data_IF_039185753455
#
_entry.id   IF_039185753455
#
_cell.length_a   1.000
_cell.length_b   1.000
_cell.length_c   1.000
_cell.angle_alpha   90.00
_cell.angle_beta   90.00
_cell.angle_gamma   90.00
#
_symmetry.space_group_name_H-M   'P 1'
#
loop_
_entity.id
_entity.type
_entity.pdbx_description
1 polymer ?
#
# COMPACT_ATOMS: atom_id res chain seq x y z
N UNK A 1 10.89 -9.24 48.14
CA UNK A 1 11.19 -10.62 48.79
C UNK A 1 9.52 -11.35 49.09
N UNK A 2 8.54 -10.77 49.43
CA UNK A 2 7.37 -10.88 50.02
C UNK A 2 6.31 -11.39 49.03
N UNK A 3 6.71 -10.72 47.61
CA UNK A 3 5.76 -11.19 46.32
C UNK A 3 6.12 -12.64 45.89
N UNK A 4 6.95 -13.22 46.19
CA UNK A 4 7.83 -14.32 45.54
C UNK A 4 7.00 -15.44 45.66
N UNK A 5 6.59 -16.07 44.54
CA UNK A 5 5.86 -17.76 44.74
C UNK A 5 4.00 -17.42 45.23
N UNK A 6 3.39 -16.44 45.34
CA UNK A 6 2.20 -15.52 45.28
C UNK A 6 1.36 -15.72 44.10
N UNK A 7 0.27 -15.96 44.42
CA UNK A 7 -0.64 -16.66 43.12
C UNK A 7 -1.88 -15.75 43.37
N UNK A 8 -2.65 -15.31 42.44
CA UNK A 8 -3.51 -14.76 42.23
C UNK A 8 -4.84 -14.69 42.98
N UNK A 9 -5.25 -13.67 43.74
CA UNK A 9 -6.12 -13.91 44.75
C UNK A 9 -5.53 -14.18 46.13
N UNK A 10 -3.90 -14.14 46.39
CA UNK A 10 -3.28 -14.37 47.78
C UNK A 10 -3.75 -12.77 48.67
N UNK A 11 -3.57 -12.66 49.88
CA UNK A 11 -3.40 -11.69 50.86
C UNK A 11 -2.30 -11.46 51.09
N UNK A 12 -1.95 -10.47 51.46
CA UNK A 12 -0.65 -10.02 51.49
C UNK A 12 -0.08 -8.44 53.15
N UNK A 13 -0.17 -8.77 54.03
CA UNK A 13 0.04 -7.48 55.14
C UNK A 13 1.30 -6.36 54.20
N UNK A 14 1.14 -5.19 54.01
CA UNK A 14 2.50 -4.51 53.55
C UNK A 14 3.18 -3.87 54.76
N UNK A 15 2.22 -3.63 55.77
CA UNK A 15 3.67 -3.17 56.96
C UNK A 15 2.86 -3.67 58.42
N UNK A 16 4.00 -4.79 58.79
CA UNK A 16 3.09 -5.29 59.99
C UNK A 16 3.41 -4.23 61.43
N UNK A 17 4.14 -2.99 61.42
CA UNK A 17 4.77 -1.98 62.41
C UNK A 17 3.67 -1.07 62.39
N UNK A 18 2.63 -0.48 61.57
CA UNK A 18 1.93 0.68 61.74
C UNK A 18 0.54 -0.09 62.60
N UNK A 19 -0.06 1.09 63.36
CA UNK A 19 -1.33 0.37 63.72
C UNK A 19 -2.49 0.22 62.69
N UNK A 20 -2.56 0.28 61.32
CA UNK A 20 -3.25 0.35 60.71
C UNK A 20 -2.68 -0.90 59.80
N UNK A 21 -3.19 -2.21 59.83
CA UNK A 21 -3.13 -3.54 59.07
C UNK A 21 -3.43 -2.82 57.38
N UNK A 22 -2.47 -2.87 56.74
CA UNK A 22 -2.84 -2.54 55.26
C UNK A 22 -2.30 -4.18 54.33
N UNK A 23 -3.87 -4.25 54.36
CA UNK A 23 -4.07 -5.55 53.10
C UNK A 23 -4.46 -5.88 51.65
N UNK A 24 -3.03 -6.19 51.19
CA UNK A 24 -2.98 -6.53 49.65
C UNK A 24 -3.36 -7.42 48.78
N UNK A 25 -4.34 -7.52 48.41
CA UNK A 25 -4.19 -8.69 47.34
C UNK A 25 -4.39 -8.92 45.83
N UNK A 26 -3.17 -9.40 45.90
CA UNK A 26 -2.99 -10.03 43.74
C UNK A 26 -3.58 -10.26 43.21
N UNK A 27 -4.52 -8.97 42.45
CA UNK A 27 -5.67 -9.08 41.27
C UNK A 27 -4.74 -9.88 40.32
N UNK A 28 -3.25 -9.96 40.01
CA UNK A 28 -3.00 -10.28 38.53
C UNK A 28 -1.68 -10.50 38.81
N UNK A 29 -1.23 -11.33 37.81
CA UNK A 29 0.05 -11.58 37.69
C UNK A 29 0.53 -11.73 36.33
N UNK A 30 1.41 -10.83 35.70
CA UNK A 30 1.61 -11.11 34.47
C UNK A 30 3.16 -10.65 34.18
N UNK A 31 3.96 -10.72 33.35
CA UNK A 31 5.04 -10.85 33.13
C UNK A 31 5.41 -9.72 32.90
N UNK A 32 6.87 -9.25 33.29
CA UNK A 32 7.36 -7.99 33.03
C UNK A 32 6.84 -7.24 31.63
N UNK A 33 7.08 -8.30 30.67
CA UNK A 33 6.78 -8.08 28.90
C UNK A 33 5.53 -7.58 28.97
N UNK A 34 4.19 -8.33 29.10
CA UNK A 34 3.25 -8.24 29.04
C UNK A 34 2.41 -7.05 29.86
N UNK A 35 3.35 -6.66 31.19
CA UNK A 35 3.25 -5.40 31.33
C UNK A 35 3.48 -4.06 30.89
N UNK A 36 4.65 -4.02 30.26
CA UNK A 36 5.20 -3.24 29.47
C UNK A 36 4.23 -3.00 28.39
N UNK A 37 3.99 -3.93 27.83
CA UNK A 37 2.98 -4.06 26.40
C UNK A 37 2.41 -3.42 26.98
N UNK A 38 1.17 -4.12 27.87
CA UNK A 38 -0.11 -3.02 28.15
C UNK A 38 0.19 -1.78 28.69
N UNK A 39 1.15 -1.22 29.32
CA UNK A 39 1.53 0.18 29.96
C UNK A 39 1.63 0.48 28.53
N UNK A 40 2.40 0.35 27.54
CA UNK A 40 2.65 0.79 25.94
C UNK A 40 1.58 1.09 25.32
N UNK A 41 0.57 0.37 25.40
CA UNK A 41 -0.65 0.34 24.30
C UNK A 41 -1.94 1.25 25.42
N UNK A 42 -1.46 1.25 26.98
CA UNK A 42 -2.61 2.34 27.16
C UNK A 42 -1.86 3.34 27.11
N UNK A 43 -0.63 4.02 27.46
CA UNK A 43 0.24 5.32 27.17
C UNK A 43 0.22 5.93 25.54
N UNK A 44 0.27 5.16 24.49
CA UNK A 44 0.38 5.39 22.78
C UNK A 44 -0.85 6.14 22.43
N UNK A 45 -1.98 6.13 22.79
CA UNK A 45 -3.31 6.70 22.39
C UNK A 45 -2.91 8.49 22.47
N UNK A 46 -2.16 8.83 24.16
CA UNK A 46 -1.89 9.82 24.74
C UNK A 46 -0.90 10.62 24.13
N UNK A 47 0.18 9.96 23.57
CA UNK A 47 1.68 10.09 23.14
C UNK A 47 1.51 11.00 21.78
N UNK A 48 0.64 10.62 20.80
CA UNK A 48 0.14 10.85 19.84
C UNK A 48 -1.37 11.29 19.50
N UNK A 49 -1.44 12.18 20.19
CA UNK A 49 -2.93 12.67 20.09
C UNK A 49 -2.78 13.59 19.74
N UNK A 50 -2.37 13.95 18.13
CA UNK A 50 -2.14 15.19 17.43
C UNK A 50 -3.39 15.60 16.63
N UNK A 51 -4.23 16.23 17.09
CA UNK A 51 -5.45 16.16 15.85
C UNK A 51 -6.73 15.98 15.69
N UNK A 52 -7.72 15.74 15.12
CA UNK A 52 -9.08 15.35 14.93
C UNK A 52 -9.23 13.69 15.07
N UNK A 53 -7.81 12.75 14.56
CA UNK A 53 -7.89 11.71 14.27
C UNK A 53 -6.51 11.38 14.41
N UNK A 54 -6.09 10.84 15.61
CA UNK A 54 -5.02 9.87 16.31
C UNK A 54 -4.74 8.96 15.33
N UNK A 55 -3.16 8.90 14.90
CA UNK A 55 -3.18 7.76 14.04
C UNK A 55 -2.73 5.93 14.89
N UNK A 56 -2.86 6.22 16.32
CA UNK A 56 -3.37 5.16 16.67
C UNK A 56 -4.52 5.28 17.61
N UNK A 57 -5.45 4.13 17.61
CA UNK A 57 -6.50 4.16 18.55
C UNK A 57 -6.42 2.65 19.06
N UNK A 58 -6.52 2.68 20.69
CA UNK A 58 -6.95 1.58 21.13
C UNK A 58 -8.49 1.21 21.12
N UNK A 59 -8.62 -0.10 20.85
CA UNK A 59 -9.89 -0.38 21.40
C UNK A 59 -10.18 -1.98 22.03
N UNK A 60 -11.03 -2.77 22.87
CA UNK A 60 -11.19 -3.56 23.12
C UNK A 60 -11.97 -4.67 22.89
N UNK A 61 -11.37 -5.62 22.32
CA UNK A 61 -12.20 -6.65 21.94
C UNK A 61 -12.56 -7.99 22.86
N UNK A 62 -13.82 -7.56 23.50
CA UNK A 62 -14.29 -8.57 24.37
C UNK A 62 -14.99 -9.97 23.45
N UNK A 63 -14.66 -11.06 23.55
CA UNK A 63 -14.91 -12.41 23.45
C UNK A 63 -15.81 -13.06 24.21
N UNK A 64 -16.81 -12.40 24.96
CA UNK A 64 -17.45 -13.31 25.44
C UNK A 64 -19.13 -13.30 24.88
N UNK A 65 -19.69 -13.98 24.40
CA UNK A 65 -20.92 -14.14 23.49
C UNK A 65 -22.01 -12.63 23.71
N UNK A 66 -21.95 -12.65 25.18
CA UNK A 66 -23.05 -11.27 25.21
C UNK A 66 -22.36 -9.79 25.44
N UNK A 67 -20.99 -10.15 24.66
CA UNK A 67 -20.24 -8.83 24.26
C UNK A 67 -19.94 -8.77 22.96
N UNK A 68 -20.33 -9.17 22.15
CA UNK A 68 -20.04 -9.77 20.92
C UNK A 68 -20.73 -8.75 19.96
N UNK A 69 -21.85 -8.02 20.27
CA UNK A 69 -23.06 -7.17 19.94
C UNK A 69 -22.09 -5.66 20.40
N UNK A 70 -21.76 -5.27 21.36
CA UNK A 70 -20.72 -3.94 21.63
C UNK A 70 -19.65 -4.30 20.59
N UNK A 71 -18.70 -5.41 20.55
CA UNK A 71 -17.53 -5.07 19.84
C UNK A 71 -17.61 -5.13 18.24
N UNK A 72 -19.16 -5.57 17.58
CA UNK A 72 -19.42 -5.43 16.65
C UNK A 72 -19.55 -3.44 16.47
N UNK A 73 -20.46 -3.15 17.32
CA UNK A 73 -20.84 -1.99 17.17
C UNK A 73 -19.92 -0.62 17.13
N UNK A 74 -18.84 -0.93 18.22
CA UNK A 74 -17.47 -0.44 17.96
C UNK A 74 -16.79 -0.50 17.07
N UNK A 75 -16.69 -1.76 16.70
CA UNK A 75 -15.45 -1.98 14.99
C UNK A 75 -16.36 -1.33 13.80
N UNK A 76 -17.89 -0.95 13.62
CA UNK A 76 -18.75 -0.15 13.12
C UNK A 76 -18.07 1.07 12.81
N UNK A 77 -18.72 1.28 14.37
CA UNK A 77 -18.23 2.79 14.63
C UNK A 77 -16.76 3.83 14.20
N UNK A 78 -15.69 2.48 14.23
CA UNK A 78 -14.49 2.73 13.67
C UNK A 78 -14.40 2.92 12.10
N UNK A 79 -15.09 1.84 11.49
CA UNK A 79 -15.48 1.75 10.32
C UNK A 79 -16.00 3.17 9.68
N UNK A 80 -16.90 3.95 10.42
CA UNK A 80 -17.79 4.66 9.94
C UNK A 80 -17.14 5.95 9.84
N UNK A 81 -16.13 6.24 10.89
CA UNK A 81 -15.22 7.29 11.45
C UNK A 81 -14.20 7.43 10.63
N UNK A 82 -13.90 6.18 9.59
CA UNK A 82 -12.79 6.26 8.23
C UNK A 82 -13.21 6.22 7.09
N UNK A 83 -14.28 5.88 6.75
CA UNK A 83 -15.66 6.04 5.38
C UNK A 83 -15.54 7.57 5.01
N UNK A 84 -16.20 7.75 6.08
CA UNK A 84 -17.02 9.57 5.91
C UNK A 84 -15.75 10.62 5.45
N UNK A 85 -14.60 10.27 5.22
CA UNK A 85 -13.16 11.18 5.41
C UNK A 85 -12.85 10.84 4.15
N UNK A 86 -12.24 9.39 3.89
CA UNK A 86 -11.37 8.63 3.09
C UNK A 86 -12.28 8.68 1.64
N UNK A 87 -13.40 8.33 1.85
CA UNK A 87 -14.51 8.30 0.42
C UNK A 87 -14.72 9.71 -0.27
N UNK A 88 -14.79 11.08 0.19
CA UNK A 88 -14.67 11.64 -0.05
C UNK A 88 -13.47 12.54 -0.59
N UNK A 89 -12.17 12.33 -0.33
CA UNK A 89 -11.00 12.41 -0.64
C UNK A 89 -10.67 11.59 -1.91
N UNK A 90 -10.82 10.11 -1.53
CA UNK A 90 -10.73 9.45 -2.99
C UNK A 90 -11.72 9.87 -3.64
N UNK A 91 -13.08 9.83 -4.06
CA UNK A 91 -14.05 10.06 -4.77
C UNK A 91 -13.30 11.70 -5.58
N UNK A 92 -13.27 12.36 -4.66
CA UNK A 92 -12.00 13.87 -5.62
C UNK A 92 -10.96 13.45 -6.48
N UNK A 93 -10.04 12.71 -5.91
CA UNK A 93 -8.77 12.50 -6.38
C UNK A 93 -9.29 11.50 -7.95
N UNK A 94 -10.21 10.41 -7.83
CA UNK A 94 -10.60 9.76 -8.83
C UNK A 94 -11.34 10.37 -9.99
N UNK A 95 -11.75 11.54 -9.34
CA UNK A 95 -12.85 12.01 -10.35
C UNK A 95 -12.03 13.12 -11.06
N UNK A 96 -10.47 13.90 -10.49
CA UNK A 96 -10.07 14.20 -11.14
C UNK A 96 -9.02 13.53 -12.80
N UNK A 97 -8.70 11.96 -11.89
CA UNK A 97 -8.18 10.64 -12.77
C UNK A 97 -8.78 10.93 -13.80
N UNK A 98 -10.36 10.55 -13.69
CA UNK A 98 -11.60 10.03 -14.93
C UNK A 98 -11.45 11.29 -15.52
N UNK A 99 -11.27 12.97 -15.41
CA UNK A 99 -11.43 14.02 -16.30
C UNK A 99 -9.57 13.99 -17.37
N UNK A 100 -9.17 13.35 -17.08
CA UNK A 100 -8.12 13.40 -17.49
C UNK A 100 -6.63 14.02 -16.96
N UNK A 101 -6.74 14.65 -15.88
CA UNK A 101 -6.50 15.69 -15.15
C UNK A 101 -5.07 15.05 -14.30
N UNK A 102 -4.54 13.59 -14.05
CA UNK A 102 -4.19 13.41 -13.01
C UNK A 102 -3.47 12.01 -14.21
N UNK A 103 -2.29 11.72 -13.56
CA UNK A 103 -1.65 10.45 -14.11
C UNK A 103 -2.06 9.22 -13.25
N UNK A 104 -1.82 8.13 -13.30
CA UNK A 104 -1.82 6.62 -12.41
C UNK A 104 -1.00 6.85 -11.48
N UNK A 105 0.30 7.36 -11.24
CA UNK A 105 1.09 7.51 -10.03
C UNK A 105 0.95 8.99 -9.39
N UNK A 106 0.02 10.08 -10.48
CA UNK A 106 -0.26 11.22 -9.05
C UNK A 106 -1.24 11.04 -8.31
N UNK A 107 -2.09 10.17 -8.58
CA UNK A 107 -3.42 9.62 -8.00
C UNK A 107 -3.21 8.72 -6.79
N UNK A 108 -1.81 8.24 -7.13
CA UNK A 108 -1.51 6.91 -6.16
C UNK A 108 -0.90 7.70 -5.01
N UNK A 109 -0.09 8.74 -5.88
CA UNK A 109 0.69 9.72 -4.46
C UNK A 109 0.10 10.44 -3.55
N UNK A 110 -1.55 10.89 -4.52
CA UNK A 110 -2.08 11.70 -3.50
C UNK A 110 -3.32 11.55 -2.37
N UNK A 111 -3.41 10.19 -2.91
CA UNK A 111 -4.43 8.93 -1.70
C UNK A 111 -3.05 8.11 -0.75
N UNK A 112 -1.87 8.05 -1.23
CA UNK A 112 -0.78 7.52 -0.05
C UNK A 112 -1.23 5.99 -0.42
N UNK A 113 -1.55 5.82 -1.64
CA UNK A 113 -0.94 4.41 -2.11
C UNK A 113 -0.22 4.07 -2.79
N UNK A 114 0.12 2.81 -3.18
CA UNK A 114 1.59 2.21 -4.20
C UNK A 114 0.15 2.44 -5.42
N UNK A 115 1.36 2.34 -6.71
CA UNK A 115 0.85 2.55 -7.73
C UNK A 115 0.08 1.13 -8.24
N UNK A 116 0.61 -0.09 -7.73
CA UNK A 116 0.13 -1.08 -8.25
C UNK A 116 -1.28 -1.43 -7.67
N UNK A 117 -1.50 -0.99 -6.21
CA UNK A 117 -2.48 -1.11 -5.87
C UNK A 117 -3.68 -0.35 -6.22
N UNK A 118 -3.55 0.59 -6.85
CA UNK A 118 -4.53 1.93 -8.18
C UNK A 118 -4.36 1.31 -9.07
N UNK A 119 -3.57 0.39 -9.94
CA UNK A 119 -3.48 -0.11 -10.93
C UNK A 119 -4.45 -1.36 -10.96
N UNK A 120 -4.25 -1.96 -10.03
CA UNK A 120 -5.15 -2.89 -9.64
C UNK A 120 -6.93 -2.83 -9.27
N UNK A 121 -7.24 -1.57 -8.71
CA UNK A 121 -8.40 -1.12 -8.42
C UNK A 121 -9.19 -0.75 -10.12
N UNK A 122 -7.87 -0.02 -10.85
CA UNK A 122 -8.77 0.68 -11.65
C UNK A 122 -8.92 -0.74 -13.16
N UNK A 123 -8.26 -1.57 -13.22
CA UNK A 123 -8.45 -2.41 -14.17
C UNK A 123 -9.74 -3.48 -13.96
N UNK A 124 -10.23 -3.46 -12.41
CA UNK A 124 -11.33 -3.83 -12.07
C UNK A 124 -12.41 -3.56 -12.30
N UNK A 125 -12.40 -1.96 -12.34
CA UNK A 125 -13.35 -0.95 -12.95
C UNK A 125 -13.68 -0.44 -14.49
N UNK A 126 -14.60 -1.20 -14.74
CA UNK A 126 -14.92 -1.32 -16.13
C UNK A 126 -15.39 0.53 -16.33
N UNK A 127 -15.71 1.44 -15.70
CA UNK A 127 -16.07 2.30 -15.83
C UNK A 127 -15.23 3.51 -16.06
N UNK A 128 -13.71 3.20 -15.55
CA UNK A 128 -12.66 4.39 -15.07
C UNK A 128 -11.60 3.59 -15.87
N UNK A 129 -11.27 2.41 -15.91
CA UNK A 129 -10.46 2.13 -16.38
C UNK A 129 -9.10 2.75 -16.57
N UNK A 130 -7.58 2.16 -16.30
CA UNK A 130 -6.51 2.71 -17.07
C UNK A 130 -6.44 4.11 -17.98
N UNK A 131 -6.02 5.17 -18.42
CA UNK A 131 -6.35 5.94 -18.87
C UNK A 131 -4.65 6.48 -19.41
N UNK A 132 -4.20 6.75 -20.46
CA UNK A 132 -3.13 6.75 -21.09
C UNK A 132 -3.12 7.85 -22.05
N UNK A 133 -4.44 8.03 -22.81
CA UNK A 133 -4.74 8.82 -24.36
C UNK A 133 -5.88 8.82 -23.87
N UNK A 134 -6.26 9.90 -25.05
CA UNK A 134 -7.66 10.00 -25.36
C UNK A 134 -8.15 8.81 -26.47
N UNK A 135 -7.70 8.17 -26.75
CA UNK A 135 -8.77 6.92 -27.85
C UNK A 135 -8.11 7.02 -29.39
N UNK A 136 -8.28 8.27 -29.70
CA UNK A 136 -8.57 8.53 -30.74
C UNK A 136 -8.35 7.99 -32.39
N UNK A 137 -8.52 8.25 -33.51
CA UNK A 137 -8.04 7.16 -34.78
C UNK A 137 -6.84 8.13 -34.69
N UNK A 138 -6.32 9.60 -34.84
CA UNK A 138 -5.05 9.86 -35.21
C UNK A 138 -4.43 9.35 -33.76
N UNK A 139 -4.55 9.65 -32.97
CA UNK A 139 -3.24 8.94 -31.76
C UNK A 139 -3.06 7.46 -32.15
N UNK A 140 -3.98 6.85 -32.87
CA UNK A 140 -3.87 5.26 -33.01
C UNK A 140 -2.94 5.72 -34.11
N UNK A 141 -2.78 6.02 -35.06
CA UNK A 141 -2.11 6.02 -36.33
C UNK A 141 -0.49 6.23 -35.66
N UNK A 142 -0.65 7.72 -34.82
CA UNK A 142 0.56 8.18 -34.77
C UNK A 142 1.17 7.62 -33.67
N UNK A 143 1.00 6.39 -32.42
CA UNK A 143 1.52 5.45 -31.97
C UNK A 143 1.84 4.19 -32.80
N UNK A 144 1.25 3.95 -33.95
CA UNK A 144 1.27 2.88 -34.75
C UNK A 144 2.51 2.92 -35.55
N UNK A 145 2.91 4.30 -36.02
CA UNK A 145 3.80 4.90 -37.03
C UNK A 145 5.10 4.79 -35.67
N UNK A 146 5.09 5.69 -34.17
CA UNK A 146 6.05 5.87 -33.73
C UNK A 146 6.17 4.31 -33.07
N UNK A 147 6.12 3.18 -33.17
CA UNK A 147 6.29 1.97 -32.95
C UNK A 147 6.90 1.48 -34.11
N UNK A 148 6.60 1.85 -35.68
CA UNK A 148 7.29 1.44 -36.58
C UNK A 148 8.58 2.10 -36.85
N UNK A 149 8.95 2.94 -36.37
CA UNK A 149 10.42 4.13 -36.64
C UNK A 149 11.38 3.87 -35.10
N UNK A 150 10.36 3.27 -33.79
CA UNK A 150 11.32 2.84 -32.89
C UNK A 150 11.81 2.09 -32.57
N UNK A 151 13.06 1.60 -32.59
CA UNK A 151 14.14 0.58 -32.24
C UNK A 151 13.84 0.60 -30.64
N UNK A 152 13.61 1.19 -29.95
CA UNK A 152 13.76 1.16 -28.51
C UNK A 152 13.00 2.11 -27.82
N UNK A 153 12.26 1.17 -26.96
CA UNK A 153 11.16 1.89 -25.89
C UNK A 153 11.70 1.64 -24.64
N UNK A 154 11.19 3.00 -24.10
CA UNK A 154 11.22 2.93 -22.53
C UNK A 154 9.66 2.42 -21.45
N UNK A 155 9.41 1.54 -20.88
CA UNK A 155 8.42 1.00 -20.78
C UNK A 155 8.21 1.28 -18.83
N UNK A 156 6.73 1.53 -18.69
CA UNK A 156 7.25 2.07 -17.30
C UNK A 156 6.35 1.20 -16.64
N UNK A 157 5.75 0.90 -15.00
CA UNK A 157 5.31 0.12 -14.60
C UNK A 157 3.98 -0.75 -14.31
N UNK A 158 3.02 0.89 -15.12
CA UNK A 158 1.57 0.00 -15.41
C UNK A 158 1.51 -0.97 -16.84
N UNK A 159 2.21 -0.39 -17.79
CA UNK A 159 2.24 -1.46 -19.14
C UNK A 159 3.45 -2.49 -18.80
N UNK A 160 3.95 -2.59 -17.79
CA UNK A 160 4.33 -4.11 -17.46
C UNK A 160 3.55 -4.86 -16.62
N UNK A 161 2.72 -4.18 -15.91
CA UNK A 161 1.62 -4.82 -15.12
C UNK A 161 0.20 -5.02 -16.38
N UNK A 162 -0.29 -4.36 -17.17
CA UNK A 162 -0.91 -4.72 -17.81
C UNK A 162 -0.48 -5.57 -19.36
N UNK A 163 0.82 -5.60 -19.85
CA UNK A 163 1.06 -6.69 -20.59
C UNK A 163 1.25 -7.93 -19.89
N UNK A 164 1.41 -8.15 -18.39
CA UNK A 164 1.85 -9.09 -17.43
C UNK A 164 0.90 -10.21 -16.97
N UNK A 165 -0.67 -8.90 -16.99
CA UNK A 165 -1.92 -9.50 -16.80
C UNK A 165 -2.20 -10.12 -17.86
N UNK A 166 -1.98 -9.87 -19.13
CA UNK A 166 -2.29 -10.36 -20.64
C UNK A 166 -2.12 -11.44 -20.75
N UNK A 167 -0.42 -11.85 -20.17
CA UNK A 167 0.66 -12.84 -20.60
C UNK A 167 1.37 -12.76 -21.75
N UNK A 168 1.47 -11.38 -22.13
CA UNK A 168 1.83 -10.43 -23.34
C UNK A 168 3.39 -10.29 -23.11
N UNK A 169 4.18 -9.59 -22.02
CA UNK A 169 5.12 -8.98 -21.86
C UNK A 169 6.04 -9.50 -22.94
N UNK A 170 6.22 -10.57 -23.71
CA UNK A 170 7.39 -10.80 -24.54
C UNK A 170 7.03 -10.12 -25.95
N UNK A 171 5.98 -9.65 -26.16
CA UNK A 171 5.31 -8.87 -27.02
C UNK A 171 6.62 -7.82 -27.23
N UNK A 172 6.49 -7.19 -26.24
CA UNK A 172 7.83 -6.08 -26.19
C UNK A 172 9.26 -6.35 -26.91
N UNK A 173 9.43 -7.82 -26.60
CA UNK A 173 11.11 -8.45 -27.61
C UNK A 173 10.71 -8.50 -28.90
N UNK A 174 9.17 -8.99 -29.27
CA UNK A 174 9.23 -9.27 -30.72
C UNK A 174 9.19 -7.30 -31.46
N UNK A 175 8.75 -6.77 -30.68
CA UNK A 175 7.92 -5.30 -31.21
C UNK A 175 9.52 -4.44 -31.37
N UNK A 176 10.56 -4.78 -30.38
CA UNK A 176 11.27 -3.64 -29.88
C UNK A 176 13.17 -4.51 -29.99
N UNK A 177 14.01 -3.68 -30.10
CA UNK A 177 15.52 -4.38 -30.42
C UNK A 177 15.46 -3.73 -28.79
N UNK A 178 15.23 -3.45 -28.00
CA UNK A 178 16.01 -2.91 -27.23
C UNK A 178 14.46 -2.52 -25.84
N UNK A 179 14.31 -2.57 -25.00
CA UNK A 179 13.56 -2.39 -24.20
C UNK A 179 13.67 -1.79 -22.97
N UNK A 180 13.70 -0.73 -22.28
CA UNK A 180 14.29 0.09 -21.21
C UNK A 180 13.54 0.06 -19.77
N UNK A 181 13.83 -0.46 -18.76
CA UNK A 181 12.89 -0.13 -17.56
C UNK A 181 13.88 0.76 -16.18
N UNK A 182 13.21 1.31 -15.85
CA UNK A 182 13.96 2.06 -14.87
C UNK A 182 14.42 1.36 -13.94
N UNK A 183 15.63 1.26 -13.00
CA UNK A 183 15.98 0.84 -11.51
C UNK A 183 14.67 0.87 -10.23
N UNK A 184 14.03 2.08 -10.37
CA UNK A 184 13.07 2.43 -9.44
C UNK A 184 11.98 1.72 -9.91
N UNK A 185 11.73 1.29 -11.10
CA UNK A 185 10.54 0.41 -10.85
C UNK A 185 10.91 -1.07 -10.80
N UNK A 186 11.84 -1.41 -10.78
CA UNK A 186 12.53 -2.83 -10.24
C UNK A 186 12.24 -2.89 -8.41
N UNK A 187 12.76 -1.64 -7.77
CA UNK A 187 12.65 -1.30 -6.64
C UNK A 187 11.07 -1.27 -5.94
N UNK A 188 10.12 -0.85 -7.00
CA UNK A 188 8.54 -1.06 -6.50
C UNK A 188 8.39 -2.07 -6.29
N UNK A 189 8.12 -2.84 -7.41
CA UNK A 189 8.14 -4.82 -7.67
C UNK A 189 8.48 -5.71 -6.55
N UNK A 190 9.62 -5.27 -6.19
CA UNK A 190 10.56 -5.68 -5.27
C UNK A 190 10.26 -5.35 -3.53
N UNK A 191 9.71 -3.87 -3.63
CA UNK A 191 9.29 -3.80 -2.31
C UNK A 191 7.71 -4.38 -2.54
N UNK A 192 6.87 -4.62 -3.72
CA UNK A 192 5.68 -5.33 -3.48
C UNK A 192 5.71 -6.77 -2.89
N UNK A 193 6.53 -7.14 -3.33
CA UNK A 193 7.03 -9.11 -3.33
C UNK A 193 7.12 -8.82 -1.73
N UNK A 194 7.81 -7.91 -1.00
CA UNK A 194 8.67 -8.17 0.02
C UNK A 194 7.56 -7.64 1.10
N UNK A 195 6.65 -6.73 1.19
CA UNK A 195 5.43 -6.90 1.72
C UNK A 195 4.58 -7.55 2.14
N UNK A 196 4.36 -8.23 0.45
CA UNK A 196 3.47 -9.54 0.80
C UNK A 196 3.76 -10.62 1.26
N UNK A 197 5.10 -10.70 1.44
CA UNK A 197 5.87 -11.64 1.55
C UNK A 197 5.73 -11.78 3.30
N UNK A 198 5.79 -10.60 3.65
CA UNK A 198 6.12 -10.75 5.57
C UNK A 198 4.80 -10.89 5.86
N UNK A 199 4.31 -9.69 7.04
CA UNK A 199 2.40 -9.98 7.74
C UNK A 199 1.37 -10.08 6.83
N UNK A 200 1.64 -10.06 4.78
CA UNK A 200 0.28 -10.76 4.57
C UNK A 200 0.30 -12.04 4.42
N UNK A 201 1.29 -12.63 4.09
CA UNK A 201 1.59 -14.12 3.81
C UNK A 201 0.23 -15.29 4.08
N UNK A 202 0.17 -15.23 5.73
CA UNK A 202 -1.25 -15.67 5.97
C UNK A 202 -2.58 -15.44 5.69
N UNK A 203 -2.79 -14.93 4.59
CA UNK A 203 -4.16 -14.00 4.48
C UNK A 203 -5.02 -12.88 5.84
N UNK A 204 -5.44 -12.34 5.18
CA UNK A 204 -6.29 -11.23 6.64
C UNK A 204 -7.58 -10.76 5.55
N UNK A 205 -8.39 -10.07 6.50
CA UNK A 205 -9.58 -10.26 6.14
C UNK A 205 -10.14 -8.20 6.40
N UNK A 206 -10.12 -8.01 4.64
CA UNK A 206 -10.66 -6.37 4.86
C UNK A 206 -12.15 -6.38 5.00
N UNK A 207 -12.21 -5.13 5.83
CA UNK A 207 -14.15 -4.65 6.06
C UNK A 207 -13.78 -3.25 5.59
N UNK A 208 -15.58 -3.11 5.11
CA UNK A 208 -15.04 -1.48 4.44
C UNK A 208 -16.78 -1.03 4.54
N UNK A 209 -16.49 0.28 4.34
CA UNK A 209 -18.12 0.51 4.28
C UNK A 209 -18.37 1.18 2.28
N UNK A 210 -18.81 1.17 1.39
CA UNK A 210 -19.68 1.60 0.51
C UNK A 210 -20.96 1.05 0.41
N UNK A 211 -21.91 2.37 -0.15
CA UNK A 211 -23.10 2.61 -0.43
C UNK A 211 -24.25 2.89 0.90
N UNK A 212 -23.49 2.80 1.87
CA UNK A 212 -24.29 2.53 3.17
C UNK A 212 -24.24 1.44 3.82
N UNK A 213 -23.75 0.37 2.80
CA UNK A 213 -23.13 -1.30 3.56
C UNK A 213 -22.18 -1.47 3.73
N UNK A 214 -22.04 -2.93 4.74
CA UNK A 214 -20.44 -2.65 4.93
C UNK A 214 -20.55 -4.16 4.36
N UNK A 215 -19.25 -4.28 3.78
CA UNK A 215 -18.35 -5.37 3.10
C UNK A 215 -17.58 -5.55 3.91
N UNK A 216 -17.01 -7.13 3.47
CA UNK A 216 -16.22 -7.97 4.21
C UNK A 216 -15.33 -8.92 2.92
N UNK A 217 -14.05 -8.92 2.89
CA UNK A 217 -13.53 -9.88 1.87
C UNK A 217 -12.54 -10.75 2.65
N UNK A 218 -12.39 -11.97 2.49
CA UNK A 218 -11.20 -12.22 3.22
C UNK A 218 -10.26 -12.84 2.15
N UNK A 219 -8.68 -12.47 2.31
CA UNK A 219 -7.96 -12.36 1.07
C UNK A 219 -7.19 -13.45 1.85
N UNK A 220 -7.21 -14.36 1.04
CA UNK A 220 -6.52 -16.00 1.88
C UNK A 220 -5.12 -15.84 1.59
N UNK A 221 -4.07 -16.99 2.24
CA UNK A 221 -3.21 -16.71 1.96
C UNK A 221 -2.49 -17.23 0.47
N UNK A 222 -3.45 -18.38 -0.15
CA UNK A 222 -3.33 -18.64 -1.66
C UNK A 222 -3.18 -17.39 -2.55
N UNK A 223 -4.38 -16.74 -2.40
CA UNK A 223 -4.67 -15.03 -3.30
C UNK A 223 -3.47 -14.58 -2.88
N UNK A 224 -2.71 -14.29 -1.87
CA UNK A 224 -1.12 -13.69 -1.41
C UNK A 224 -0.56 -14.52 -2.73
N UNK A 225 -0.67 -15.65 -2.61
CA UNK A 225 0.60 -16.38 -2.98
C UNK A 225 0.22 -16.35 -4.51
N UNK A 226 -0.23 -15.99 -5.10
CA UNK A 226 -0.84 -15.80 -6.46
C UNK A 226 -0.39 -14.37 -6.89
N UNK A 227 -0.44 -13.63 -5.95
CA UNK A 227 -0.25 -11.91 -6.01
C UNK A 227 1.58 -12.18 -6.54
N UNK A 228 1.79 -12.66 -5.41
CA UNK A 228 3.46 -12.89 -5.46
C UNK A 228 4.15 -12.85 -6.43
N UNK A 229 3.69 -14.67 -6.84
CA UNK A 229 3.84 -15.10 -8.11
C UNK A 229 4.18 -14.34 -9.76
N UNK A 230 2.75 -13.85 -9.48
CA UNK A 230 2.33 -13.03 -10.36
C UNK A 230 3.52 -11.73 -10.38
N UNK A 231 3.71 -10.81 -9.66
CA UNK A 231 4.74 -10.03 -9.66
C UNK A 231 6.33 -10.35 -9.74
N UNK A 232 6.38 -11.61 -9.30
CA UNK A 232 7.94 -12.04 -9.22
C UNK A 232 7.88 -12.13 -10.86
N UNK A 233 7.25 -13.05 -11.67
CA UNK A 233 6.99 -13.33 -12.99
C UNK A 233 7.38 -12.02 -14.15
N UNK A 234 6.89 -11.36 -13.37
CA UNK A 234 6.92 -9.86 -14.14
C UNK A 234 8.54 -9.13 -14.35
N UNK A 235 9.15 -9.52 -12.73
CA UNK A 235 10.44 -9.37 -11.71
C UNK A 235 11.30 -9.87 -12.90
N UNK A 236 11.22 -11.23 -13.07
CA UNK A 236 11.76 -11.81 -13.85
C UNK A 236 11.76 -11.71 -15.30
N UNK A 237 10.57 -11.78 -15.96
CA UNK A 237 10.72 -11.01 -17.02
C UNK A 237 11.43 -10.02 -17.47
N UNK A 238 11.41 -9.02 -16.30
CA UNK A 238 12.13 -8.10 -16.89
C UNK A 238 13.82 -8.17 -16.78
N UNK A 239 14.01 -8.74 -16.01
CA UNK A 239 15.42 -9.19 -15.56
C UNK A 239 16.26 -9.60 -16.70
N UNK A 240 15.63 -10.54 -17.02
CA UNK A 240 15.94 -11.47 -18.35
C UNK A 240 15.08 -10.68 -20.20
N UNK A 241 14.78 -9.83 -19.80
CA UNK A 241 14.34 -9.54 -21.28
C UNK A 241 14.14 -7.97 -21.47
N UNK A 242 14.54 -7.33 -20.19
CA UNK A 242 14.68 -6.06 -20.31
C UNK A 242 16.17 -5.46 -20.04
N UNK A 243 16.85 -4.55 -20.36
CA UNK A 243 17.82 -3.70 -20.10
C UNK A 243 17.17 -2.47 -19.60
N UNK A 244 18.08 -2.78 -17.80
CA UNK A 244 17.72 -1.92 -16.57
C UNK A 244 18.48 -0.89 -16.55
N UNK A 245 17.96 0.27 -16.41
CA UNK A 245 18.56 1.57 -17.24
C UNK A 245 19.20 2.03 -15.84
N UNK A 246 20.34 2.57 -15.61
CA UNK A 246 20.73 3.49 -14.37
C UNK A 246 20.34 4.68 -14.42
N UNK A 247 19.34 5.25 -13.25
CA UNK A 247 18.90 6.45 -13.63
C UNK A 247 20.19 7.93 -13.09
N UNK A 248 20.98 7.87 -14.14
CA UNK A 248 22.47 8.70 -14.26
C UNK A 248 21.67 10.47 -14.22
N UNK A 249 20.71 10.87 -15.21
CA UNK A 249 20.20 11.77 -15.70
C UNK A 249 19.39 12.19 -14.49
N UNK A 250 18.90 11.65 -13.61
CA UNK A 250 18.26 12.32 -12.38
C UNK A 250 18.70 13.09 -11.57
N UNK A 251 20.22 12.91 -11.32
CA UNK A 251 21.03 13.91 -10.61
C UNK A 251 21.39 14.90 -11.31
N UNK A 252 20.95 15.43 -12.79
CA UNK A 252 20.80 16.67 -13.38
C UNK A 252 20.22 17.11 -12.96
N UNK A 253 19.21 17.16 -12.52
CA UNK A 253 18.05 18.00 -11.94
C UNK A 253 18.09 18.28 -10.43
N UNK A 254 17.70 19.95 -10.50
CA UNK A 254 18.20 20.29 -9.16
C UNK A 254 17.18 19.77 -8.50
N UNK A 255 17.57 19.56 -6.92
CA UNK A 255 16.98 18.44 -6.21
C UNK A 255 16.31 18.69 -5.50
N UNK A 256 15.35 20.01 -5.62
CA UNK A 256 13.95 20.80 -5.15
C UNK A 256 12.86 19.46 -6.24
N UNK A 257 13.36 19.80 -7.49
CA UNK A 257 12.77 19.94 -8.47
C UNK A 257 12.71 18.45 -9.02
N UNK A 258 13.65 17.81 -8.37
CA UNK A 258 13.17 16.24 -8.44
C UNK A 258 12.45 15.76 -7.75
N UNK A 259 12.82 16.15 -6.51
CA UNK A 259 11.94 15.42 -5.42
C UNK A 259 10.28 16.07 -5.42
N UNK A 260 9.75 17.13 -5.74
CA UNK A 260 8.32 17.85 -6.14
C UNK A 260 7.84 16.69 -7.58
N UNK A 261 8.91 16.38 -8.40
CA UNK A 261 8.57 15.32 -9.16
C UNK A 261 8.39 14.25 -8.97
N UNK A 262 9.01 13.40 -8.43
CA UNK A 262 8.86 12.43 -7.02
C UNK A 262 7.61 12.07 -6.20
N UNK A 263 7.18 13.25 -5.66
CA UNK A 263 6.15 13.37 -4.88
C UNK A 263 4.95 13.62 -5.75
N UNK A 264 5.24 13.99 -6.89
CA UNK A 264 3.74 14.25 -7.48
C UNK A 264 3.51 13.29 -8.66
N UNK A 265 4.65 12.74 -9.20
CA UNK A 265 3.92 11.77 -10.20
C UNK A 265 4.50 10.60 -10.19
N UNK A 266 4.93 10.32 -8.89
CA UNK A 266 6.02 9.10 -8.37
C UNK A 266 7.59 8.81 -9.36
N UNK A 267 8.27 8.26 -8.08
CA UNK A 267 9.81 8.20 -8.63
C UNK A 267 9.53 7.06 -10.14
N UNK A 268 8.95 5.81 -10.11
CA UNK A 268 9.39 5.06 -11.21
C UNK A 268 9.19 5.52 -12.49
N UNK A 269 7.85 6.45 -12.52
CA UNK A 269 7.31 6.92 -13.79
C UNK A 269 8.27 7.94 -14.46
N UNK A 270 8.81 9.00 -13.00
CA UNK A 270 9.78 10.18 -13.75
C UNK A 270 10.86 9.56 -14.09
N UNK A 271 11.21 8.71 -13.67
CA UNK A 271 12.37 8.04 -14.02
C UNK A 271 12.30 6.96 -15.15
N UNK A 272 11.35 6.51 -16.10
CA UNK A 272 10.76 6.06 -17.18
C UNK A 272 11.19 7.45 -18.15
N UNK A 273 10.22 8.87 -18.09
CA UNK A 273 10.31 9.51 -18.72
C UNK A 273 11.62 10.04 -18.60
N UNK A 274 12.83 10.08 -17.75
CA UNK A 274 14.00 10.65 -17.89
C UNK A 274 14.99 9.73 -18.82
N UNK A 275 14.50 8.58 -18.69
CA UNK A 275 15.11 7.38 -19.50
C UNK A 275 14.95 7.66 -21.17
N UNK A 276 13.22 7.96 -21.36
CA UNK A 276 13.02 8.49 -22.67
C UNK A 276 13.61 9.57 -23.05
N UNK A 277 13.68 10.40 -22.46
CA UNK A 277 14.40 11.74 -22.81
C UNK A 277 15.99 11.57 -23.27
N UNK A 278 16.45 10.96 -22.40
CA UNK A 278 18.28 9.99 -22.50
C UNK A 278 18.45 9.74 -23.88
N UNK A 279 17.74 8.51 -24.41
CA UNK A 279 18.06 7.78 -25.19
C UNK A 279 17.28 8.36 -26.45
N UNK A 280 16.19 9.25 -26.57
CA UNK A 280 15.45 10.03 -27.54
C UNK A 280 14.83 8.51 -28.12
N UNK A 281 13.80 8.17 -27.10
CA UNK A 281 12.87 7.15 -27.21
C UNK A 281 11.69 7.00 -26.96
N UNK A 282 10.70 6.99 -27.63
CA UNK A 282 9.29 6.70 -26.89
C UNK A 282 8.90 5.88 -26.06
N UNK A 283 7.86 6.52 -24.95
CA UNK A 283 7.23 5.80 -23.67
C UNK A 283 6.39 4.82 -23.75
N UNK A 284 5.99 3.71 -23.47
CA UNK A 284 5.50 3.33 -23.66
C UNK A 284 4.83 2.56 -22.42
N UNK A 285 3.41 2.83 -22.06
CA UNK A 285 2.62 3.52 -21.00
C UNK A 285 1.40 3.25 -20.91
N UNK A 286 0.17 2.40 -19.88
CA UNK A 286 -0.68 2.41 -19.73
C UNK A 286 -2.20 2.93 -19.07
#
# INVERSE_FOLDING_TARGET
KRLMGKKVNDEIVQDESKPSETRLKVVEIKSKYVHALHETMAIFPHLFDEGDNPPFKRFTVKTNPEAEEETRNQLMQIIDSMAGREDEHILRVQKLYEEGKFTIGTFANLIGRDPMTIWGGLVNNPRIGIRCCAGTQEERQEAIQTVRESDVVAVDLTALLTLGSMDRLNLLRVTFKEVLVSQSTIDVLTQAIAEKSGLGSKGFMTVWKEDGKYYRQEITAEDIQKQIAFLQKIKDLVSTHCTIFPMTEALKLPKERRERLYKTIGESFVDTMLIAKEKDCPIYSD
#
